data_IF_484236354465
#
_entry.id   IF_484236354465
#
_cell.length_a   1.000
_cell.length_b   1.000
_cell.length_c   1.000
_cell.angle_alpha   90.00
_cell.angle_beta   90.00
_cell.angle_gamma   90.00
#
_symmetry.space_group_name_H-M   'P 1'
#
loop_
_entity.id
_entity.type
_entity.pdbx_description
1 polymer ?
#
# COMPACT_ATOMS: atom_id res chain seq x y z
N UNK A 1 -10.13 14.73 1.98
CA UNK A 1 -9.20 13.92 1.68
C UNK A 1 -9.62 12.61 2.98
N UNK A 2 -9.81 11.33 2.07
CA UNK A 2 -10.35 9.98 2.90
C UNK A 2 -8.69 9.64 2.74
N UNK A 3 -8.34 9.66 4.04
CA UNK A 3 -6.65 9.29 4.06
C UNK A 3 -6.75 8.45 5.59
N UNK A 4 -6.06 8.18 6.09
CA UNK A 4 -5.85 7.63 7.44
C UNK A 4 -4.38 7.36 7.57
N UNK A 5 -3.57 7.67 8.54
CA UNK A 5 -2.11 7.34 9.07
C UNK A 5 -1.93 5.69 9.73
N UNK A 6 -1.49 5.10 8.71
CA UNK A 6 -1.41 3.66 10.08
C UNK A 6 -0.10 3.55 10.47
N UNK A 7 0.85 3.99 9.75
CA UNK A 7 2.56 4.37 10.69
C UNK A 7 2.33 5.94 10.17
N UNK A 8 3.82 6.25 11.04
CA UNK A 8 3.73 7.84 10.71
C UNK A 8 4.51 8.17 9.49
N UNK A 9 4.91 7.17 8.78
CA UNK A 9 5.32 7.37 7.15
C UNK A 9 4.17 6.47 6.28
N UNK A 10 3.28 5.76 6.62
CA UNK A 10 2.74 5.74 5.79
C UNK A 10 1.12 5.30 6.16
N UNK A 11 0.75 6.08 4.95
CA UNK A 11 -1.02 6.28 5.04
C UNK A 11 -1.30 5.71 4.40
N UNK A 12 -3.17 5.39 4.35
CA UNK A 12 -3.77 4.10 3.43
C UNK A 12 -4.81 5.11 3.10
N UNK A 13 -6.20 4.74 2.24
CA UNK A 13 -7.35 5.25 2.02
C UNK A 13 -7.68 5.55 0.56
N UNK A 14 -9.01 6.35 0.61
CA UNK A 14 -9.37 6.57 -0.96
C UNK A 14 -8.96 7.28 -2.15
N UNK A 15 -9.43 6.98 -2.96
CA UNK A 15 -9.29 8.05 -4.70
C UNK A 15 -9.07 9.86 -4.16
N UNK A 16 -7.74 9.89 -4.93
CA UNK A 16 -7.62 11.26 -4.86
C UNK A 16 -8.58 12.26 -5.55
N UNK A 17 -8.51 11.83 -7.56
CA UNK A 17 -9.33 11.87 -8.11
C UNK A 17 -9.23 13.19 -8.93
N UNK A 18 -8.79 14.48 -7.87
CA UNK A 18 -8.65 15.99 -8.64
C UNK A 18 -7.41 16.65 -7.58
N UNK A 19 -7.09 17.59 -8.58
CA UNK A 19 -5.92 18.67 -8.10
C UNK A 19 -6.09 19.03 -6.88
N UNK A 20 -7.07 19.33 -5.72
CA UNK A 20 -7.57 20.13 -4.49
C UNK A 20 -7.06 18.74 -3.46
N UNK A 21 -7.61 17.32 -3.88
CA UNK A 21 -6.63 16.77 -3.21
C UNK A 21 -5.35 16.41 -3.30
N UNK A 22 -5.03 16.15 -4.69
CA UNK A 22 -3.57 16.00 -4.50
C UNK A 22 -2.45 17.14 -3.69
N UNK A 23 -3.32 18.44 -3.92
CA UNK A 23 -2.60 19.58 -3.63
C UNK A 23 -2.67 19.34 -1.99
N UNK A 24 -3.73 19.05 -1.05
CA UNK A 24 -3.74 18.61 0.33
C UNK A 24 -2.70 17.54 0.66
N UNK A 25 -2.36 16.23 -0.05
CA UNK A 25 -1.82 15.27 -0.05
C UNK A 25 -0.32 15.46 0.35
N UNK A 26 0.05 16.42 -0.54
CA UNK A 26 1.13 17.62 -0.96
C UNK A 26 1.69 18.37 0.57
N UNK A 27 0.96 19.03 0.96
CA UNK A 27 0.70 19.95 1.93
C UNK A 27 0.48 19.04 3.12
N UNK A 28 0.30 17.82 3.33
CA UNK A 28 0.53 16.90 4.47
C UNK A 28 1.55 16.12 4.45
N UNK A 29 3.19 16.30 3.39
CA UNK A 29 4.06 15.62 3.54
C UNK A 29 3.83 14.56 2.56
N UNK A 30 3.17 14.23 1.78
CA UNK A 30 2.87 12.54 1.22
C UNK A 30 4.15 13.25 -0.14
N UNK A 31 4.99 12.43 -0.13
CA UNK A 31 6.38 12.11 -1.12
C UNK A 31 6.07 11.01 -2.23
N UNK A 32 5.30 9.94 -2.09
CA UNK A 32 5.58 8.85 -3.02
C UNK A 32 3.81 8.16 -2.38
N UNK A 33 3.06 7.95 -3.46
CA UNK A 33 1.75 7.51 -3.86
C UNK A 33 2.37 6.24 -4.79
N UNK A 34 1.15 4.97 -3.60
CA UNK A 34 0.60 3.74 -4.80
C UNK A 34 -0.55 3.41 -4.88
N UNK A 35 -0.64 3.81 -6.39
CA UNK A 35 -2.33 4.10 -7.01
C UNK A 35 -2.37 2.68 -7.42
N UNK A 36 -3.75 1.94 -6.81
CA UNK A 36 -4.25 0.61 -7.14
C UNK A 36 -5.66 0.79 -8.02
N UNK A 37 -5.61 1.87 -8.68
CA UNK A 37 -6.98 1.67 -9.23
C UNK A 37 -6.55 1.57 -10.65
N UNK A 38 -7.46 0.95 -10.81
CA UNK A 38 -7.37 0.44 -12.84
C UNK A 38 -8.02 1.52 -13.91
N UNK A 39 -9.03 2.60 -12.56
CA UNK A 39 -10.52 3.32 -12.63
C UNK A 39 -9.35 4.78 -13.25
N UNK A 40 -8.38 5.14 -12.77
CA UNK A 40 -7.70 6.20 -12.54
C UNK A 40 -6.13 6.32 -12.44
N UNK A 41 -5.63 7.00 -13.37
CA UNK A 41 -3.99 7.15 -13.24
C UNK A 41 -3.81 8.32 -12.50
N UNK A 42 -3.27 8.44 -11.10
CA UNK A 42 -2.88 9.95 -10.64
C UNK A 42 -1.90 10.40 -10.98
N UNK A 43 -1.36 9.42 -11.89
CA UNK A 43 0.72 10.56 -12.70
C UNK A 43 0.47 11.88 -12.60
N UNK A 44 -0.66 12.14 -13.24
CA UNK A 44 -0.57 13.46 -14.43
C UNK A 44 -1.20 14.77 -13.03
N UNK A 45 -1.71 14.06 -11.88
CA UNK A 45 -2.24 15.01 -11.14
C UNK A 45 -0.92 15.03 -10.12
N UNK A 46 0.19 14.05 -10.01
CA UNK A 46 0.99 14.52 -8.86
C UNK A 46 2.29 15.31 -9.42
N UNK A 47 2.34 15.35 -11.04
CA UNK A 47 3.54 15.68 -11.28
C UNK A 47 3.90 17.00 -10.85
N UNK A 48 2.75 18.24 -10.61
CA UNK A 48 2.98 19.17 -10.62
C UNK A 48 3.55 19.97 -9.13
N UNK A 49 3.46 18.90 -7.89
CA UNK A 49 3.68 18.90 -7.00
C UNK A 49 4.76 17.96 -6.38
N UNK A 50 5.36 17.58 -7.80
CA UNK A 50 6.57 16.68 -7.43
C UNK A 50 6.87 15.60 -6.45
N UNK A 51 5.37 14.84 -6.56
CA UNK A 51 4.96 13.65 -6.06
C UNK A 51 5.17 12.41 -6.85
N UNK A 52 5.97 11.59 -6.54
CA UNK A 52 5.96 10.21 -7.32
C UNK A 52 5.22 9.19 -6.99
N UNK A 53 4.32 8.61 -8.52
CA UNK A 53 3.40 7.94 -8.37
C UNK A 53 3.78 6.65 -8.69
N UNK A 54 3.20 5.57 -8.16
CA UNK A 54 3.41 4.10 -8.58
C UNK A 54 1.95 3.69 -8.98
N UNK A 55 2.06 3.71 -10.66
CA UNK A 55 -0.03 3.19 -11.15
C UNK A 55 -0.05 1.90 -10.74
N UNK A 56 -0.25 1.19 -10.53
CA UNK A 56 -0.13 -0.48 -9.80
C UNK A 56 -1.62 -0.80 -9.90
N UNK A 57 -2.37 -0.59 -11.29
CA UNK A 57 -3.59 -1.12 -11.15
C UNK A 57 -4.01 -2.63 -11.22
N UNK A 58 -5.16 -2.94 -10.89
CA UNK A 58 -5.70 -3.69 -10.18
C UNK A 58 -7.79 -3.24 -10.03
N UNK A 59 -7.58 -4.60 -10.50
CA UNK A 59 -9.42 -4.49 -10.14
C UNK A 59 -9.87 -5.25 -8.88
N UNK A 60 -10.88 -4.48 -8.01
CA UNK A 60 -11.31 -4.91 -7.31
C UNK A 60 -12.96 -6.14 -7.06
N UNK A 61 -11.98 -7.36 -7.75
CA UNK A 61 -13.15 -8.37 -8.01
C UNK A 61 -13.55 -9.70 -7.66
N UNK A 62 -12.17 -9.37 -6.21
CA UNK A 62 -12.10 -10.80 -5.41
C UNK A 62 -11.47 -12.33 -5.88
N UNK A 63 -10.71 -11.57 -7.03
CA UNK A 63 -9.96 -12.89 -7.75
C UNK A 63 -8.70 -12.48 -6.83
N UNK A 64 -7.65 -13.99 -7.07
CA UNK A 64 -6.57 -13.71 -6.35
C UNK A 64 -5.44 -13.02 -7.08
N UNK A 65 -4.25 -12.02 -6.86
CA UNK A 65 -3.70 -10.71 -7.31
C UNK A 65 -2.47 -12.24 -7.64
N UNK A 66 -1.83 -11.22 -8.79
CA UNK A 66 -0.45 -11.81 -8.84
C UNK A 66 0.71 -11.47 -7.99
N UNK A 67 1.85 -12.29 -8.13
CA UNK A 67 3.02 -11.82 -6.70
C UNK A 67 3.48 -10.63 -8.07
N UNK A 68 3.67 -10.50 -8.74
CA UNK A 68 4.05 -9.57 -9.42
C UNK A 68 3.59 -8.40 -9.53
N UNK A 69 2.10 -7.97 -8.86
CA UNK A 69 1.37 -6.63 -8.74
C UNK A 69 2.31 -6.54 -6.75
N UNK A 70 2.33 -7.10 -6.25
CA UNK A 70 2.51 -7.09 -4.92
C UNK A 70 3.87 -6.25 -5.04
N UNK A 71 4.79 -7.71 -5.75
CA UNK A 71 5.60 -6.95 -5.73
C UNK A 71 6.48 -5.11 -6.32
N UNK A 72 5.87 -5.06 -7.03
CA UNK A 72 6.03 -3.93 -8.00
C UNK A 72 5.61 -2.80 -6.47
N UNK A 73 4.70 -3.22 -5.58
CA UNK A 73 3.99 -2.24 -4.60
C UNK A 73 5.35 -2.13 -3.41
N UNK A 74 6.15 -3.53 -3.43
CA UNK A 74 6.96 -3.33 -2.21
C UNK A 74 8.04 -2.60 -2.55
N UNK A 75 8.54 -3.14 -3.66
CA UNK A 75 9.75 -2.76 -4.30
C UNK A 75 9.84 -0.99 -4.38
N UNK A 76 8.72 -0.19 -4.62
CA UNK A 76 8.56 1.02 -4.92
C UNK A 76 8.70 1.72 -3.26
N UNK A 77 7.98 0.89 -2.26
CA UNK A 77 8.00 1.54 -1.27
C UNK A 77 9.13 1.24 -0.51
N UNK A 78 9.89 0.32 -0.73
CA UNK A 78 11.57 0.02 -0.17
C UNK A 78 12.48 0.93 -0.78
N UNK A 79 12.00 1.42 -2.14
CA UNK A 79 12.78 2.76 -2.44
C UNK A 79 12.57 3.88 -1.71
N UNK A 80 11.44 4.30 -1.75
CA UNK A 80 10.92 5.25 -1.38
C UNK A 80 11.11 5.19 0.22
N UNK A 81 11.27 4.63 1.49
CA UNK A 81 11.73 4.60 2.80
C UNK A 81 13.14 4.88 2.96
N UNK A 82 14.04 4.88 1.77
CA UNK A 82 15.15 4.70 1.88
C UNK A 82 15.56 6.12 2.37
N UNK A 83 14.50 7.34 1.62
CA UNK A 83 14.84 8.49 2.43
C UNK A 83 13.80 8.52 3.25
N UNK A 84 14.90 9.07 4.78
CA UNK A 84 13.72 9.31 5.98
C UNK A 84 12.84 9.73 5.80
N UNK A 85 12.76 11.27 5.58
CA UNK A 85 11.77 12.03 4.93
C UNK A 85 10.87 11.53 3.87
N UNK A 86 10.84 10.77 3.37
CA UNK A 86 9.45 10.13 1.97
C UNK A 86 8.18 9.99 3.47
N UNK A 87 6.95 10.04 2.83
CA UNK A 87 6.19 9.52 3.01
C UNK A 87 5.27 8.82 2.14
N UNK A 88 4.54 7.69 2.20
CA UNK A 88 3.77 7.15 1.40
C UNK A 88 2.33 7.15 1.50
N UNK A 89 1.53 7.11 0.98
CA UNK A 89 -0.18 7.33 0.46
C UNK A 89 -0.18 5.33 -0.62
N UNK A 90 -1.00 4.81 0.26
CA UNK A 90 -0.92 3.33 -0.73
C UNK A 90 -2.86 3.91 -0.66
N UNK A 91 -3.30 3.77 -2.53
CA UNK A 91 -4.87 4.02 -2.12
C UNK A 91 -5.42 2.77 -3.38
N UNK A 92 -7.04 3.12 -3.20
CA UNK A 92 -7.65 2.84 -4.05
C UNK A 92 -8.74 3.60 -4.35
N UNK A 93 -9.73 2.98 -5.07
CA UNK A 93 -11.13 4.04 -5.15
C UNK A 93 -11.85 4.32 -3.85
N UNK A 94 -12.01 3.73 -2.54
CA UNK A 94 -12.35 3.27 -1.79
C UNK A 94 -11.97 3.65 0.21
N UNK A 95 -10.99 2.82 -0.47
CA UNK A 95 -9.84 2.63 0.32
C UNK A 95 -9.95 1.04 1.76
N UNK A 96 -10.81 0.46 1.27
CA UNK A 96 -11.45 -0.97 1.83
C UNK A 96 -10.49 -2.18 1.25
N UNK A 97 -10.14 -2.52 0.27
CA UNK A 97 -9.94 -3.71 -0.35
C UNK A 97 -8.56 -3.62 -0.83
N UNK A 98 -8.75 -3.28 -2.05
CA UNK A 98 -7.02 -2.94 -2.67
C UNK A 98 -5.83 -2.60 -1.89
N UNK A 99 -6.17 -1.10 -1.10
CA UNK A 99 -5.14 -0.37 -1.02
C UNK A 99 -4.44 -1.30 0.70
N UNK A 100 -5.80 -1.52 1.16
CA UNK A 100 -5.64 -2.30 2.54
C UNK A 100 -4.60 -3.78 2.22
N UNK A 101 -4.96 -4.39 1.28
CA UNK A 101 -4.01 -5.64 1.33
C UNK A 101 -2.66 -4.98 0.11
N UNK A 102 -2.36 -3.85 -0.19
CA UNK A 102 -1.27 -3.44 -1.11
C UNK A 102 -0.56 -3.03 0.60
N UNK A 103 -0.66 -2.45 1.40
CA UNK A 103 -0.74 -1.90 2.44
C UNK A 103 0.48 -3.32 3.63
N UNK A 104 -0.79 -4.39 4.12
CA UNK A 104 -0.80 -5.50 4.31
C UNK A 104 0.90 -6.04 3.91
N UNK A 105 1.15 -5.88 2.43
CA UNK A 105 2.29 -6.56 1.55
C UNK A 105 3.16 -5.76 1.93
N UNK A 106 3.56 -4.64 1.87
CA UNK A 106 4.17 -3.72 2.40
C UNK A 106 4.82 -3.64 3.64
N UNK A 107 3.76 -3.93 4.91
CA UNK A 107 4.61 -4.01 5.95
C UNK A 107 5.10 -5.39 6.48
N UNK A 108 3.98 -6.11 5.86
CA UNK A 108 4.79 -7.94 5.69
C UNK A 108 6.01 -8.19 5.44
N UNK A 109 6.56 -7.41 3.97
CA UNK A 109 7.47 -7.84 3.46
C UNK A 109 8.88 -6.64 4.41
N UNK A 110 8.75 -5.80 5.20
CA UNK A 110 8.98 -4.92 6.45
C UNK A 110 9.70 -5.98 7.37
N UNK A 111 8.60 -7.07 7.93
CA UNK A 111 9.34 -7.71 8.76
C UNK A 111 8.11 -8.20 10.09
N UNK A 112 7.00 -7.13 9.68
CA UNK A 112 5.82 -7.19 10.15
C UNK A 112 5.13 -8.59 10.49
N UNK A 113 4.56 -8.95 11.63
CA UNK A 113 3.57 -10.03 11.84
C UNK A 113 2.52 -9.94 10.92
N UNK A 114 2.24 -10.50 10.41
CA UNK A 114 0.50 -10.08 9.02
C UNK A 114 -0.66 -10.29 10.26
N UNK A 115 -0.96 -11.14 11.43
CA UNK A 115 -1.81 -10.50 12.44
C UNK A 115 -1.80 -9.11 12.91
N UNK A 116 -0.46 -9.09 13.32
CA UNK A 116 -0.49 -7.52 14.12
C UNK A 116 -0.52 -6.17 12.87
N UNK A 117 -0.47 -6.46 11.72
CA UNK A 117 -0.27 -5.53 10.79
C UNK A 117 -1.79 -5.27 10.59
N UNK A 118 -2.43 -6.55 10.22
CA UNK A 118 -3.88 -6.40 9.69
C UNK A 118 -4.61 -5.74 11.09
N UNK A 119 -4.47 -6.03 12.01
CA UNK A 119 -4.80 -5.73 13.78
C UNK A 119 -4.83 -4.17 13.75
N UNK A 120 -3.42 -3.59 13.16
CA UNK A 120 -3.06 -2.13 13.50
C UNK A 120 -4.05 -1.04 12.33
N UNK A 121 -3.90 -1.97 10.67
CA UNK A 121 -4.67 -0.91 9.74
C UNK A 121 -6.18 -1.19 10.13
N UNK A 122 -6.38 -2.05 10.62
CA UNK A 122 -8.32 -2.34 11.22
C UNK A 122 -8.55 -1.09 12.22
N UNK A 123 -7.59 -0.94 13.17
CA UNK A 123 -7.57 -0.29 14.28
C UNK A 123 -7.83 1.15 14.31
N UNK A 124 -7.07 1.71 13.42
CA UNK A 124 -6.85 2.92 12.69
C UNK A 124 -7.84 3.24 11.22
N UNK A 125 -8.21 2.10 10.76
CA UNK A 125 -9.21 2.48 9.88
C UNK A 125 -10.25 1.72 9.47
N UNK A 126 -11.11 1.60 10.27
CA UNK A 126 -12.36 0.59 10.82
C UNK A 126 -13.35 0.20 9.41
N UNK A 127 -13.42 1.06 8.20
CA UNK A 127 -14.14 0.46 6.90
C UNK A 127 -12.65 -0.60 6.57
N UNK A 128 -11.72 -0.93 6.67
CA UNK A 128 -11.61 -1.82 6.15
C UNK A 128 -11.90 -3.35 6.21
N UNK A 129 -12.20 -3.69 5.04
CA UNK A 129 -12.47 -5.38 5.19
C UNK A 129 -11.45 -6.09 4.34
N UNK A 130 -10.71 -6.78 5.04
CA UNK A 130 -9.75 -7.97 4.45
C UNK A 130 -10.21 -9.24 3.58
N UNK A 131 -10.79 -9.01 2.31
CA UNK A 131 -11.02 -10.42 2.02
C UNK A 131 -10.30 -11.44 1.84
N UNK A 132 -10.74 -12.66 2.32
CA UNK A 132 -9.74 -13.68 2.32
C UNK A 132 -8.89 -13.96 1.01
N UNK A 133 -9.31 -13.69 0.00
CA UNK A 133 -8.87 -13.89 -1.22
C UNK A 133 -7.90 -13.06 -1.54
N UNK A 134 -7.65 -12.23 -0.75
CA UNK A 134 -6.77 -10.73 -1.04
C UNK A 134 -5.60 -10.94 0.06
N UNK A 135 -5.95 -11.65 1.17
CA UNK A 135 -4.97 -11.60 2.46
C UNK A 135 -4.22 -13.35 1.77
N UNK A 136 -4.75 -13.78 1.42
CA UNK A 136 -4.19 -15.30 0.97
C UNK A 136 -2.92 -14.74 -0.45
N UNK A 137 -3.19 -13.64 -0.64
CA UNK A 137 -2.23 -13.40 -2.19
C UNK A 137 -1.29 -12.87 -1.57
N UNK A 138 -1.49 -12.26 -0.79
CA UNK A 138 -0.27 -11.36 0.43
C UNK A 138 0.30 -12.39 0.94
N UNK A 139 -0.16 -13.50 1.58
CA UNK A 139 0.66 -14.52 2.29
C UNK A 139 1.32 -15.62 1.01
N UNK A 140 0.71 -15.59 -0.03
CA UNK A 140 1.61 -16.44 -1.01
C UNK A 140 2.79 -15.66 -1.08
N UNK A 141 2.60 -14.28 -2.07
CA UNK A 141 3.30 -13.91 -2.48
C UNK A 141 5.22 -13.41 -1.40
N UNK A 142 4.72 -13.34 0.06
CA UNK A 142 5.39 -13.14 1.28
C UNK A 142 5.77 -14.12 1.25
N UNK A 143 5.39 -15.64 0.90
CA UNK A 143 5.52 -17.10 1.44
C UNK A 143 7.04 -17.33 -0.02
N UNK A 144 6.66 -17.07 -1.35
CA UNK A 144 7.25 -17.45 -2.38
C UNK A 144 8.61 -16.38 -2.36
N UNK A 145 8.45 -15.18 -1.98
CA UNK A 145 9.63 -14.21 -2.14
C UNK A 145 10.70 -14.05 -0.78
N UNK A 146 9.83 -14.70 0.28
CA UNK A 146 11.19 -14.63 1.94
C UNK A 146 11.05 -15.99 2.53
N UNK A 147 10.63 -16.69 1.78
CA UNK A 147 10.94 -18.22 1.87
C UNK A 147 11.87 -18.69 1.41
N UNK A 148 12.73 -19.14 2.76
CA UNK A 148 14.15 -19.78 2.25
C UNK A 148 14.50 -20.93 2.62
N UNK A 149 15.34 -21.94 2.54
CA UNK A 149 15.83 -23.23 3.42
C UNK A 149 16.22 -23.05 4.82
N UNK A 150 16.06 -23.40 5.51
CA UNK A 150 16.81 -22.83 7.06
C UNK A 150 16.02 -21.08 7.46
N UNK A 151 14.75 -21.28 7.23
CA UNK A 151 14.36 -19.76 6.86
C UNK A 151 14.77 -19.16 7.80
N UNK A 152 14.42 -17.92 7.60
CA UNK A 152 15.14 -16.78 8.46
C UNK A 152 13.40 -15.61 8.94
N UNK A 153 12.66 -16.24 8.01
CA UNK A 153 11.43 -15.24 7.90
C UNK A 153 10.79 -15.19 9.07
N UNK A 154 10.57 -16.47 10.16
CA UNK A 154 10.29 -16.11 11.50
C UNK A 154 10.52 -14.91 11.95
N UNK A 155 11.50 -14.33 11.69
CA UNK A 155 12.21 -12.97 12.16
C UNK A 155 12.12 -11.70 11.83
N UNK A 156 11.45 -11.14 12.83
CA UNK A 156 10.51 -10.07 12.42
C UNK A 156 11.46 -8.77 12.16
N UNK A 157 11.56 -8.36 11.05
CA UNK A 157 12.65 -7.07 11.27
C UNK A 157 12.17 -5.22 11.53
#
# INVERSE_FOLDING_TARGET
MDMTWVTDRIAVGGGIWNETNMAELARMGITHVIDMQIEFDDTGLAEPHGIQVLWNPTDDDFTPKPPALLERGVEFAREAMDDPGAKLYIHCAAGVHRAPMMTLAVLGASGWDLNEAMNLIEARRPVVDFADVYVDSVKRYLGDQFSVPGSQLSEKS
#
